data_IF_822987688207
#
_entry.id   IF_822987688207
#
_cell.length_a   1.000
_cell.length_b   1.000
_cell.length_c   1.000
_cell.angle_alpha   90.00
_cell.angle_beta   90.00
_cell.angle_gamma   90.00
#
_symmetry.space_group_name_H-M   'P 1'
#
loop_
_entity.id
_entity.type
_entity.pdbx_description
1 polymer ?
#
# COMPACT_ATOMS: atom_id res chain seq x y z
N UNK A 1 27.62 -29.07 7.67
CA UNK A 1 27.81 -28.38 8.77
C UNK A 1 26.66 -28.15 9.70
N UNK A 2 26.62 -28.84 10.96
CA UNK A 2 25.56 -29.01 11.90
C UNK A 2 25.62 -27.76 12.57
N UNK A 3 24.30 -26.96 12.28
CA UNK A 3 23.53 -26.13 12.97
C UNK A 3 23.21 -26.27 14.27
N UNK A 4 23.92 -25.92 15.35
CA UNK A 4 23.61 -26.23 16.69
C UNK A 4 22.14 -25.02 16.91
N UNK A 5 20.64 -25.46 16.25
CA UNK A 5 19.50 -24.30 16.91
C UNK A 5 19.23 -23.87 18.10
N UNK A 6 19.93 -24.66 19.25
CA UNK A 6 20.23 -24.20 20.76
C UNK A 6 21.65 -24.59 21.56
N UNK A 7 21.91 -23.00 21.72
CA UNK A 7 22.58 -22.52 22.33
C UNK A 7 22.41 -22.93 23.76
N UNK A 8 23.23 -22.96 24.62
CA UNK A 8 22.47 -23.18 26.63
C UNK A 8 22.78 -21.90 26.56
N UNK A 9 21.60 -21.44 27.71
CA UNK A 9 21.89 -19.65 28.06
C UNK A 9 23.15 -19.65 28.33
N UNK A 10 24.14 -18.56 28.26
CA UNK A 10 24.98 -17.83 28.92
C UNK A 10 24.92 -17.42 29.70
N UNK A 11 25.93 -17.75 30.48
CA UNK A 11 26.04 -17.62 32.45
C UNK A 11 25.54 -16.15 32.46
N UNK A 12 26.00 -15.17 31.07
CA UNK A 12 25.73 -13.99 31.96
C UNK A 12 23.99 -13.29 31.29
N UNK A 13 23.28 -14.11 30.48
CA UNK A 13 21.46 -14.33 30.20
C UNK A 13 21.40 -14.63 31.02
N UNK A 14 21.49 -15.73 31.96
CA UNK A 14 21.15 -16.48 32.89
C UNK A 14 21.03 -15.27 34.22
N UNK A 15 21.97 -14.62 34.52
CA UNK A 15 22.19 -13.61 35.58
C UNK A 15 20.99 -12.11 35.25
N UNK A 16 21.03 -12.02 33.81
CA UNK A 16 20.60 -10.80 33.36
C UNK A 16 18.66 -10.93 33.62
N UNK A 17 18.53 -12.80 33.63
CA UNK A 17 17.24 -13.11 33.86
C UNK A 17 16.69 -13.84 34.58
N UNK A 18 17.33 -13.22 35.88
CA UNK A 18 17.40 -14.12 37.33
C UNK A 18 17.29 -15.41 37.55
N UNK A 19 17.62 -15.98 35.82
CA UNK A 19 17.36 -17.22 36.26
C UNK A 19 18.75 -18.23 36.44
N UNK A 20 18.50 -18.53 38.24
CA UNK A 20 19.75 -19.31 38.84
C UNK A 20 19.49 -20.97 37.68
N UNK A 21 20.99 -21.49 37.05
CA UNK A 21 20.60 -22.57 36.77
C UNK A 21 20.89 -23.57 37.58
N UNK A 22 20.04 -24.46 38.07
CA UNK A 22 20.38 -25.43 38.80
C UNK A 22 20.91 -26.51 38.21
N UNK A 23 22.31 -26.74 39.37
CA UNK A 23 22.92 -27.75 38.95
C UNK A 23 22.40 -29.00 38.56
N UNK A 24 23.09 -29.59 37.43
CA UNK A 24 22.81 -30.38 36.63
C UNK A 24 21.86 -31.90 37.22
N UNK A 25 22.48 -32.12 38.58
CA UNK A 25 21.57 -33.10 39.47
C UNK A 25 20.24 -32.53 39.94
N UNK A 26 20.27 -31.43 40.64
CA UNK A 26 19.11 -30.66 40.81
C UNK A 26 18.26 -30.80 39.54
N UNK A 27 18.24 -30.23 38.16
CA UNK A 27 17.47 -30.69 37.27
C UNK A 27 17.07 -31.74 36.67
N UNK A 28 17.98 -32.56 37.06
CA UNK A 28 17.22 -34.29 36.68
C UNK A 28 16.52 -35.05 37.65
N UNK A 29 16.95 -34.47 39.39
CA UNK A 29 15.93 -35.00 40.16
C UNK A 29 14.65 -34.19 39.91
N UNK A 30 14.51 -32.82 39.58
CA UNK A 30 13.34 -32.27 39.08
C UNK A 30 12.69 -33.01 38.43
N UNK A 31 12.93 -32.91 37.50
CA UNK A 31 12.42 -33.61 35.75
C UNK A 31 11.50 -34.79 35.94
N UNK A 32 12.68 -35.91 36.59
CA UNK A 32 12.55 -36.99 37.26
C UNK A 32 11.11 -37.26 37.98
N UNK A 33 10.76 -36.46 39.37
CA UNK A 33 9.94 -36.37 39.81
C UNK A 33 8.53 -35.28 39.64
N UNK A 34 9.13 -34.44 38.45
CA UNK A 34 7.80 -33.77 37.76
C UNK A 34 6.86 -34.59 36.77
N UNK A 35 8.17 -35.49 36.07
CA UNK A 35 7.46 -36.60 35.34
C UNK A 35 6.75 -38.18 36.26
N UNK A 36 7.41 -38.36 36.80
CA UNK A 36 6.60 -39.06 38.11
C UNK A 36 5.14 -38.60 37.91
N UNK A 37 4.58 -37.25 38.68
CA UNK A 37 3.44 -36.56 39.40
C UNK A 37 2.63 -36.62 38.35
N UNK A 38 3.09 -35.96 36.46
CA UNK A 38 2.34 -36.00 35.63
C UNK A 38 1.89 -37.02 34.91
N UNK A 39 2.25 -38.10 34.75
CA UNK A 39 2.03 -39.47 34.25
C UNK A 39 2.07 -40.59 35.02
N UNK A 40 1.27 -40.41 35.72
CA UNK A 40 0.38 -41.46 36.99
C UNK A 40 0.26 -43.25 36.74
N UNK A 41 -0.37 -42.75 35.31
CA UNK A 41 -0.78 -44.24 34.57
C UNK A 41 0.48 -45.18 33.55
N UNK A 42 1.90 -44.24 34.34
CA UNK A 42 3.15 -45.17 33.54
C UNK A 42 3.85 -45.83 33.64
N UNK A 43 4.34 -47.04 33.50
CA UNK A 43 5.45 -47.67 34.38
C UNK A 43 6.64 -46.49 33.72
N UNK A 44 8.01 -46.69 34.66
CA UNK A 44 9.62 -45.74 35.06
C UNK A 44 9.91 -46.07 33.57
N UNK A 45 10.02 -47.50 33.21
CA UNK A 45 10.23 -47.81 32.03
C UNK A 45 10.19 -47.07 31.04
N UNK A 46 8.54 -47.37 30.47
CA UNK A 46 7.89 -46.77 29.68
C UNK A 46 8.12 -44.90 29.46
N UNK A 47 8.27 -44.24 30.38
CA UNK A 47 9.03 -42.98 30.58
C UNK A 47 10.11 -42.75 30.11
N UNK A 48 10.96 -43.88 30.59
CA UNK A 48 12.51 -43.43 29.94
C UNK A 48 12.46 -43.91 28.18
N UNK A 49 11.89 -44.49 27.90
CA UNK A 49 11.58 -44.79 26.76
C UNK A 49 11.32 -43.93 25.78
N UNK A 50 10.02 -42.84 26.73
CA UNK A 50 9.81 -42.05 25.98
C UNK A 50 10.58 -40.42 25.59
N UNK A 51 11.11 -40.62 26.46
CA UNK A 51 12.29 -39.36 26.28
C UNK A 51 13.38 -39.64 25.67
N UNK A 52 13.72 -41.08 25.41
CA UNK A 52 15.08 -41.29 24.71
C UNK A 52 14.41 -41.53 23.45
N UNK A 53 13.19 -41.43 23.08
CA UNK A 53 13.07 -40.79 21.46
C UNK A 53 12.91 -39.42 20.83
N UNK A 54 13.70 -39.14 20.46
CA UNK A 54 14.27 -38.32 19.77
C UNK A 54 12.63 -38.01 19.17
N UNK A 55 12.10 -37.12 19.13
CA UNK A 55 11.07 -36.41 18.33
C UNK A 55 11.90 -35.77 17.22
N UNK A 56 11.59 -36.65 15.93
CA UNK A 56 11.59 -36.85 14.90
C UNK A 56 10.49 -35.64 14.04
N UNK A 57 11.03 -33.85 14.19
CA UNK A 57 10.16 -33.02 13.78
C UNK A 57 10.61 -32.70 12.55
N UNK A 58 10.35 -33.85 11.48
CA UNK A 58 9.93 -33.71 10.19
C UNK A 58 9.47 -32.47 10.06
N UNK A 59 10.70 -31.58 9.67
CA UNK A 59 10.21 -30.12 9.37
C UNK A 59 9.52 -29.99 7.68
N UNK A 60 8.16 -30.20 7.91
CA UNK A 60 7.13 -29.78 6.98
C UNK A 60 7.66 -28.29 6.21
N UNK A 61 9.10 -27.83 5.85
CA UNK A 61 9.17 -27.10 4.82
C UNK A 61 8.24 -27.07 3.64
N UNK A 62 7.05 -26.50 3.94
CA UNK A 62 5.89 -26.16 3.01
C UNK A 62 7.02 -25.30 2.04
N UNK A 63 7.24 -25.79 0.86
CA UNK A 63 8.44 -25.23 -0.46
C UNK A 63 7.71 -24.37 -0.61
N UNK A 64 7.50 -22.89 0.01
CA UNK A 64 6.91 -21.22 -0.53
C UNK A 64 7.44 -21.58 -1.91
N UNK A 65 6.69 -21.80 -2.87
CA UNK A 65 6.92 -20.99 -4.51
C UNK A 65 7.09 -20.16 -4.29
N UNK A 66 8.14 -19.30 -4.61
CA UNK A 66 8.25 -18.22 -5.49
C UNK A 66 7.25 -18.01 -6.51
N UNK A 67 6.30 -17.07 -5.95
CA UNK A 67 5.51 -16.55 -7.14
C UNK A 67 6.34 -15.96 -8.05
N UNK A 68 6.26 -16.32 -9.47
CA UNK A 68 7.06 -16.02 -10.41
C UNK A 68 5.90 -14.48 -10.66
N UNK A 69 6.84 -13.73 -10.69
CA UNK A 69 6.20 -12.78 -11.14
C UNK A 69 5.81 -12.38 -12.35
N UNK A 70 4.40 -12.69 -12.60
CA UNK A 70 3.47 -12.24 -13.75
C UNK A 70 4.51 -11.12 -14.31
N UNK A 71 5.40 -11.24 -15.36
CA UNK A 71 6.09 -10.02 -16.35
C UNK A 71 4.71 -9.30 -17.32
N UNK A 72 4.17 -8.55 -15.99
CA UNK A 72 3.13 -7.79 -16.76
C UNK A 72 3.54 -7.65 -18.13
N UNK A 73 2.89 -7.89 -19.29
CA UNK A 73 2.98 -7.11 -20.79
C UNK A 73 3.03 -5.87 -20.61
N UNK A 74 4.36 -5.70 -20.53
CA UNK A 74 4.97 -4.13 -21.13
C UNK A 74 4.48 -3.50 -22.28
N UNK A 75 3.34 -2.53 -21.88
CA UNK A 75 3.02 -2.20 -23.40
C UNK A 75 3.61 -0.89 -24.05
N UNK A 76 3.49 -0.46 -25.26
CA UNK A 76 4.41 -0.08 -26.14
C UNK A 76 4.89 1.04 -25.04
N UNK A 77 6.14 1.85 -24.89
CA UNK A 77 6.89 2.66 -24.29
C UNK A 77 6.63 4.30 -25.07
N UNK A 78 6.51 4.87 -24.17
CA UNK A 78 6.25 6.41 -25.12
C UNK A 78 7.17 6.71 -25.93
N UNK A 79 8.42 6.36 -25.83
CA UNK A 79 9.52 6.25 -27.15
C UNK A 79 8.94 5.42 -28.28
N UNK A 80 8.56 4.35 -27.94
CA UNK A 80 7.74 3.51 -29.29
C UNK A 80 6.44 3.96 -30.16
N UNK A 81 5.77 4.56 -29.22
CA UNK A 81 4.40 4.82 -29.45
C UNK A 81 4.82 6.96 -29.89
N UNK A 82 6.04 7.20 -30.00
CA UNK A 82 6.38 8.47 -30.34
C UNK A 82 7.23 8.05 -31.97
N UNK A 83 7.67 6.58 -32.29
CA UNK A 83 8.43 6.16 -33.45
C UNK A 83 7.89 5.69 -34.28
N UNK A 84 6.09 5.14 -33.54
CA UNK A 84 5.15 4.40 -34.88
C UNK A 84 3.97 5.95 -35.10
N UNK A 85 4.30 7.25 -34.42
CA UNK A 85 3.38 8.13 -34.85
C UNK A 85 2.19 8.09 -34.52
N UNK A 86 1.47 7.34 -33.56
CA UNK A 86 0.35 6.89 -32.82
C UNK A 86 -0.52 8.34 -33.22
N UNK A 87 -0.41 9.31 -33.00
CA UNK A 87 -0.74 10.24 -32.24
C UNK A 87 -0.89 11.32 -33.00
N UNK A 88 0.13 11.65 -34.62
CA UNK A 88 0.37 12.50 -35.35
C UNK A 88 -1.03 13.25 -35.93
N UNK A 89 -1.27 13.65 -35.31
CA UNK A 89 -2.94 14.26 -36.35
C UNK A 89 -2.13 15.33 -36.88
N UNK A 90 -2.62 15.32 -38.48
CA UNK A 90 -2.13 15.64 -39.72
C UNK A 90 -2.35 17.68 -39.22
N UNK A 91 -1.07 18.79 -39.97
CA UNK A 91 -1.46 19.85 -39.53
C UNK A 91 -2.67 20.21 -40.01
N UNK A 92 -3.35 20.47 -41.28
CA UNK A 92 -4.17 20.92 -41.58
C UNK A 92 -5.79 20.22 -40.57
N UNK A 93 -5.57 19.55 -39.73
CA UNK A 93 -6.69 18.84 -39.01
C UNK A 93 -6.25 19.62 -37.37
N UNK A 94 -4.91 20.35 -37.29
CA UNK A 94 -4.77 21.00 -35.83
C UNK A 94 -5.83 21.66 -35.50
N UNK A 95 -6.37 22.62 -36.47
CA UNK A 95 -7.19 23.52 -36.40
C UNK A 95 -8.08 23.54 -35.37
N UNK A 96 -8.05 24.97 -34.38
CA UNK A 96 -9.05 24.53 -32.77
C UNK A 96 -10.27 24.88 -33.51
N UNK A 97 -10.74 25.66 -34.61
CA UNK A 97 -11.84 25.79 -35.05
C UNK A 97 -12.89 24.29 -35.13
N UNK A 98 -11.88 23.25 -35.91
CA UNK A 98 -12.51 21.98 -36.11
C UNK A 98 -13.49 21.23 -34.66
N UNK A 99 -12.22 21.70 -33.99
CA UNK A 99 -13.01 20.87 -32.47
C UNK A 99 -13.66 21.70 -31.75
N UNK A 100 -14.18 22.92 -32.14
CA UNK A 100 -15.45 23.19 -31.55
C UNK A 100 -17.12 22.46 -31.26
N UNK A 101 -17.24 22.00 -32.37
CA UNK A 101 -18.28 21.38 -32.20
C UNK A 101 -18.14 19.92 -31.10
N UNK A 102 -16.89 19.46 -30.90
CA UNK A 102 -16.93 18.51 -30.00
C UNK A 102 -17.19 19.03 -28.20
N UNK A 103 -16.67 20.20 -28.42
CA UNK A 103 -17.16 21.41 -27.30
C UNK A 103 -18.65 20.97 -27.07
N UNK A 104 -19.55 21.80 -28.00
CA UNK A 104 -20.47 21.93 -28.01
C UNK A 104 -21.16 20.16 -27.69
N UNK A 105 -20.81 19.57 -27.98
CA UNK A 105 -21.62 17.61 -27.69
C UNK A 105 -20.93 18.04 -26.09
N UNK A 106 -19.65 17.62 -25.61
CA UNK A 106 -19.82 17.78 -24.50
C UNK A 106 -20.26 19.25 -23.32
N UNK A 107 -20.38 20.09 -23.58
CA UNK A 107 -21.84 20.74 -22.92
C UNK A 107 -23.32 20.14 -23.03
N UNK A 108 -23.68 19.72 -24.34
CA UNK A 108 -24.98 19.01 -24.42
C UNK A 108 -24.90 17.74 -23.13
N UNK A 109 -24.23 17.07 -23.50
CA UNK A 109 -23.28 15.60 -22.61
C UNK A 109 -23.45 15.77 -20.95
N UNK A 110 -22.94 17.09 -20.40
CA UNK A 110 -22.61 17.30 -19.11
C UNK A 110 -23.96 17.90 -18.76
N UNK A 111 -24.86 18.75 -19.52
CA UNK A 111 -25.98 18.91 -19.40
C UNK A 111 -27.33 17.76 -19.17
N UNK A 112 -26.93 16.59 -19.69
CA UNK A 112 -27.92 15.50 -19.57
C UNK A 112 -27.36 14.57 -18.51
N UNK A 113 -26.07 14.31 -18.32
CA UNK A 113 -25.64 13.86 -17.25
C UNK A 113 -26.05 14.70 -15.88
N UNK A 114 -26.11 15.63 -15.64
CA UNK A 114 -26.65 16.52 -14.63
C UNK A 114 -28.16 17.10 -14.51
N UNK A 115 -28.98 16.10 -15.58
CA UNK A 115 -30.22 16.70 -15.53
C UNK A 115 -30.81 17.79 -15.35
N UNK A 116 -29.97 18.69 -16.00
CA UNK A 116 -30.21 20.30 -15.38
C UNK A 116 -29.66 20.77 -14.22
N UNK A 117 -28.74 21.93 -13.84
CA UNK A 117 -28.21 22.64 -12.92
C UNK A 117 -29.68 23.30 -12.58
N UNK A 118 -30.51 22.76 -11.24
CA UNK A 118 -31.66 23.16 -10.81
C UNK A 118 -30.54 24.01 -9.83
N UNK A 119 -31.31 25.06 -8.76
CA UNK A 119 -30.43 25.68 -7.49
C UNK A 119 -30.89 24.18 -6.22
N UNK A 120 -31.73 23.94 -6.40
CA UNK A 120 -31.95 22.38 -5.42
C UNK A 120 -30.69 21.41 -5.32
N UNK A 121 -29.96 21.02 -6.50
CA UNK A 121 -29.70 20.11 -6.56
C UNK A 121 -28.35 19.76 -5.59
N UNK A 122 -27.88 19.02 -4.83
CA UNK A 122 -26.70 18.63 -3.80
C UNK A 122 -25.04 18.31 -4.89
N UNK A 123 -24.43 19.84 -4.21
CA UNK A 123 -23.12 19.71 -5.38
C UNK A 123 -22.58 18.40 -5.04
N UNK A 124 -22.50 17.53 -4.06
CA UNK A 124 -21.97 16.55 -3.59
C UNK A 124 -22.08 15.25 -4.76
N UNK A 125 -23.46 15.50 -5.09
CA UNK A 125 -23.98 14.78 -6.15
C UNK A 125 -23.45 15.16 -7.71
N UNK A 126 -23.60 16.15 -8.00
CA UNK A 126 -22.77 16.53 -9.44
C UNK A 126 -21.06 16.26 -9.29
N UNK A 127 -20.61 16.60 -8.03
CA UNK A 127 -19.57 16.09 -7.82
C UNK A 127 -18.80 14.17 -8.22
N UNK A 128 -19.25 13.72 -7.52
CA UNK A 128 -19.53 12.46 -8.03
C UNK A 128 -19.68 11.79 -9.52
N UNK A 129 -20.83 12.63 -9.84
CA UNK A 129 -21.09 12.39 -11.35
C UNK A 129 -19.89 12.74 -12.29
N UNK A 130 -19.43 13.78 -12.02
CA UNK A 130 -18.13 14.32 -12.62
C UNK A 130 -16.45 13.71 -12.93
N UNK A 131 -16.72 12.98 -11.34
CA UNK A 131 -15.57 12.08 -11.08
C UNK A 131 -15.57 10.87 -11.83
N UNK A 132 -16.48 10.63 -12.11
CA UNK A 132 -16.75 9.40 -13.34
C UNK A 132 -17.32 10.23 -14.78
N UNK A 133 -17.35 11.11 -14.99
CA UNK A 133 -17.58 12.26 -16.56
C UNK A 133 -16.26 11.64 -17.23
N UNK A 134 -16.74 11.71 -18.86
CA UNK A 134 -15.63 11.82 -20.03
C UNK A 134 -15.38 13.41 -19.82
N UNK A 135 -13.87 13.66 -19.93
CA UNK A 135 -13.78 14.71 -19.84
C UNK A 135 -13.55 15.17 -21.94
N UNK A 136 -13.32 14.35 -22.49
CA UNK A 136 -13.03 14.48 -23.98
C UNK A 136 -13.94 15.58 -24.60
N UNK A 137 -12.61 16.51 -24.80
CA UNK A 137 -13.81 18.05 -25.22
C UNK A 137 -13.99 18.63 -24.34
N UNK A 138 -13.65 18.68 -23.22
CA UNK A 138 -13.71 19.81 -21.83
C UNK A 138 -12.89 21.00 -22.35
N UNK A 139 -13.66 22.12 -21.99
CA UNK A 139 -11.94 23.35 -21.70
C UNK A 139 -11.87 22.89 -20.12
N UNK A 140 -10.65 22.78 -20.62
CA UNK A 140 -9.41 22.94 -19.19
C UNK A 140 -8.71 23.98 -19.13
N UNK A 141 -8.53 25.14 -18.17
CA UNK A 141 -7.76 25.50 -17.83
C UNK A 141 -6.65 24.74 -16.46
N UNK A 142 -5.46 25.44 -17.11
CA UNK A 142 -4.15 24.88 -16.40
C UNK A 142 -3.83 25.94 -15.35
N UNK A 143 -3.51 25.74 -14.27
CA UNK A 143 -3.21 27.10 -13.29
C UNK A 143 -1.84 27.02 -12.96
N UNK A 144 -0.76 27.50 -12.79
CA UNK A 144 0.59 27.09 -12.96
C UNK A 144 0.78 26.74 -10.98
N UNK A 145 1.35 26.05 -10.84
CA UNK A 145 0.77 25.31 -9.50
C UNK A 145 2.04 26.45 -8.18
N UNK A 146 3.45 26.74 -9.35
CA UNK A 146 4.76 27.37 -8.43
C UNK A 146 4.09 28.63 -7.99
N UNK A 147 3.74 29.74 -8.81
CA UNK A 147 3.38 30.73 -8.30
C UNK A 147 2.17 31.81 -8.08
N UNK A 148 1.23 30.37 -8.13
CA UNK A 148 -0.63 30.84 -7.72
C UNK A 148 -0.68 30.95 -6.08
N UNK A 149 -1.31 32.01 -5.76
CA UNK A 149 -2.08 32.05 -4.41
C UNK A 149 -3.69 31.70 -4.83
N UNK A 150 -3.99 30.87 -3.89
CA UNK A 150 -5.48 31.01 -3.99
C UNK A 150 -6.21 31.41 -2.89
N UNK A 151 -6.74 32.21 -2.48
CA UNK A 151 -7.69 32.93 -1.94
C UNK A 151 -9.28 31.77 -1.45
N UNK A 152 -9.32 31.50 -0.19
CA UNK A 152 -10.77 30.68 -0.11
C UNK A 152 -11.16 31.69 1.00
N UNK A 153 -12.73 32.28 0.95
CA UNK A 153 -13.44 33.28 1.66
C UNK A 153 -14.54 31.97 2.30
N UNK A 154 -14.75 31.98 3.22
CA UNK A 154 -15.71 31.04 4.16
C UNK A 154 -16.21 31.68 5.19
N UNK A 155 -17.24 32.30 5.60
CA UNK A 155 -17.86 32.89 6.68
C UNK A 155 -17.47 33.63 7.04
N UNK A 156 -17.06 35.13 6.25
CA UNK A 156 -16.09 35.96 6.96
C UNK A 156 -14.68 35.99 7.04
N UNK A 157 -13.90 34.76 6.84
CA UNK A 157 -12.44 34.15 7.46
C UNK A 157 -11.84 34.16 5.35
N UNK A 158 -10.75 34.76 5.28
CA UNK A 158 -10.17 34.78 4.29
C UNK A 158 -9.06 34.10 4.51
N UNK A 159 -8.89 32.86 4.10
CA UNK A 159 -7.49 32.50 4.26
C UNK A 159 -6.59 32.02 2.97
N UNK A 160 -5.16 32.13 2.54
CA UNK A 160 -4.68 32.23 1.59
C UNK A 160 -3.91 30.58 1.41
N UNK A 161 -3.92 29.82 0.28
CA UNK A 161 -3.33 28.77 -0.40
C UNK A 161 -2.43 28.91 -1.04
N UNK A 162 -1.39 28.48 -1.03
CA UNK A 162 0.13 28.66 -2.28
C UNK A 162 -0.71 27.61 -3.06
N UNK A 163 -0.60 27.68 -3.99
CA UNK A 163 -0.61 26.85 -5.42
C UNK A 163 0.25 25.29 -5.37
N UNK A 164 1.53 25.76 -4.96
CA UNK A 164 2.23 24.50 -4.51
C UNK A 164 1.69 23.60 -3.97
N UNK A 165 1.84 24.19 -2.75
CA UNK A 165 0.67 23.16 -1.75
C UNK A 165 -0.50 22.03 -2.36
N UNK A 166 -1.17 22.24 -3.34
CA UNK A 166 -1.69 21.74 -4.19
C UNK A 166 -1.39 20.84 -5.14
N UNK A 167 -0.74 18.76 -3.85
CA UNK A 167 -0.67 18.01 -4.17
C UNK A 167 -1.73 16.69 -5.03
N UNK A 168 -1.57 16.56 -6.79
CA UNK A 168 -2.73 15.63 -6.63
C UNK A 168 -1.82 14.33 -7.47
N UNK A 169 -2.66 13.46 -7.31
CA UNK A 169 -1.88 12.40 -8.19
C UNK A 169 -3.18 11.58 -8.74
N UNK A 170 -2.58 10.69 -10.29
CA UNK A 170 -3.40 9.69 -10.38
C UNK A 170 -3.68 8.36 -9.85
N UNK A 171 -4.77 8.36 -9.54
CA UNK A 171 -5.59 6.88 -8.82
C UNK A 171 -4.46 5.82 -8.75
N UNK A 172 -3.79 5.51 -9.84
CA UNK A 172 -2.64 4.54 -10.33
C UNK A 172 -1.44 4.38 -9.45
N UNK A 173 -1.38 5.88 -9.22
CA UNK A 173 -0.26 6.21 -8.26
C UNK A 173 -0.46 6.34 -6.83
N UNK A 174 -2.19 6.31 -6.47
CA UNK A 174 -2.11 6.79 -5.21
C UNK A 174 -1.19 5.82 -3.90
N UNK A 175 -1.27 4.56 -3.97
CA UNK A 175 -0.47 3.77 -2.61
C UNK A 175 1.29 4.63 -2.76
N UNK A 176 1.57 5.37 -3.10
CA UNK A 176 2.75 6.10 -3.33
C UNK A 176 2.79 8.01 -2.54
N UNK A 177 3.20 7.46 -0.88
CA UNK A 177 2.95 8.71 -0.37
C UNK A 177 3.66 9.51 -1.11
N UNK A 178 3.00 11.10 -1.17
CA UNK A 178 3.49 12.07 -0.84
C UNK A 178 4.97 12.47 -0.88
N UNK A 179 5.79 12.95 -1.39
CA UNK A 179 7.19 13.79 -0.70
C UNK A 179 6.84 14.94 -0.24
N UNK A 180 7.06 14.88 1.21
CA UNK A 180 6.58 16.18 2.24
C UNK A 180 7.46 17.24 1.52
N UNK A 181 7.04 18.38 1.08
CA UNK A 181 7.96 19.95 0.58
C UNK A 181 8.06 20.38 1.85
N UNK A 182 8.69 21.22 2.48
CA UNK A 182 9.21 21.74 3.52
C UNK A 182 7.46 22.78 3.44
N UNK A 183 7.01 23.34 4.74
CA UNK A 183 6.38 24.41 4.99
C UNK A 183 7.03 25.71 4.71
N UNK A 184 6.94 26.76 3.82
CA UNK A 184 7.17 27.88 3.72
C UNK A 184 6.55 28.42 4.79
N UNK A 185 7.23 28.97 5.88
CA UNK A 185 6.77 29.50 7.47
C UNK A 185 6.76 30.95 6.85
N UNK A 186 5.42 31.91 7.12
CA UNK A 186 5.41 33.22 7.25
C UNK A 186 5.42 33.46 8.63
#
# INVERSE_FOLDING_TARGET
MKSVLYHALSQKEAKELDVQPPGAQRAEAFVGAFLKRSTLRMSQQAIEDRLRRKAVVLEYFTRRKQKEKKTRCRGLSARQRRGLRLFDIRPEQQRYKLFLPLHELWKQYIRDLCNGLKPDTQPQMIQAKLLKADLHGAIVSVIPKLNCVFSVETDGFISYIYGSKFQLRSSERSAKKFKAKGTTDL
#
